data_IF_276734878047
#
_entry.id   IF_276734878047
#
_cell.length_a   1.000
_cell.length_b   1.000
_cell.length_c   1.000
_cell.angle_alpha   90.00
_cell.angle_beta   90.00
_cell.angle_gamma   90.00
#
_symmetry.space_group_name_H-M   'P 1'
#
loop_
_entity.id
_entity.type
_entity.pdbx_description
1 polymer ?
#
# COMPACT_ATOMS: atom_id res chain seq x y z
N UNK A 1 11.15 7.03 -20.69
CA UNK A 1 10.72 8.18 -20.61
C UNK A 1 10.63 8.80 -21.79
N UNK A 2 11.50 8.94 -22.56
CA UNK A 2 11.63 9.74 -24.51
C UNK A 2 10.38 9.64 -25.05
N UNK A 3 10.46 8.05 -25.14
CA UNK A 3 9.67 7.24 -26.24
C UNK A 3 7.76 7.28 -25.66
N UNK A 4 7.70 7.76 -24.53
CA UNK A 4 6.69 7.71 -23.80
C UNK A 4 5.88 9.21 -23.60
N UNK A 5 6.99 10.33 -24.20
CA UNK A 5 6.96 11.67 -23.77
C UNK A 5 6.34 11.90 -22.14
N UNK A 6 7.28 11.68 -21.22
CA UNK A 6 6.89 11.79 -19.93
C UNK A 6 7.95 12.76 -19.44
N UNK A 7 7.36 14.09 -19.07
CA UNK A 7 8.12 15.28 -19.06
C UNK A 7 8.01 15.72 -17.48
N UNK A 8 7.14 14.96 -16.73
CA UNK A 8 7.82 14.99 -15.24
C UNK A 8 7.52 13.84 -14.30
N UNK A 9 8.16 14.03 -13.09
CA UNK A 9 8.11 12.62 -12.38
C UNK A 9 7.37 13.03 -10.57
N UNK A 10 6.37 11.85 -10.59
CA UNK A 10 6.39 10.36 -10.98
C UNK A 10 5.44 10.07 -12.07
N UNK A 11 5.90 9.48 -12.78
CA UNK A 11 4.67 9.13 -13.92
C UNK A 11 4.03 7.55 -13.78
N UNK A 12 2.71 7.57 -14.07
CA UNK A 12 2.11 6.31 -14.69
C UNK A 12 1.46 6.17 -15.73
N UNK A 13 2.08 4.55 -16.71
CA UNK A 13 1.37 5.13 -18.18
C UNK A 13 1.03 3.42 -17.90
N UNK A 14 -0.74 3.43 -18.93
CA UNK A 14 -0.83 2.19 -18.49
C UNK A 14 -1.26 1.76 -19.87
N UNK A 15 -1.40 0.38 -20.53
CA UNK A 15 -1.47 -0.19 -21.29
C UNK A 15 -2.38 -1.31 -21.97
N UNK A 16 -3.43 -0.98 -22.13
CA UNK A 16 -4.28 -1.73 -22.62
C UNK A 16 -4.13 -3.08 -23.08
N UNK A 17 -5.03 -4.41 -23.05
CA UNK A 17 -4.27 -5.60 -23.78
C UNK A 17 -4.77 -5.36 -24.86
N UNK A 18 -5.50 -4.55 -25.56
CA UNK A 18 -6.10 -4.31 -27.23
C UNK A 18 -4.79 -3.44 -27.45
N UNK A 19 -4.20 -4.06 -28.17
CA UNK A 19 -2.93 -3.36 -29.28
C UNK A 19 -3.20 -2.03 -29.76
N UNK A 20 -4.64 -1.99 -29.82
CA UNK A 20 -5.34 -1.23 -30.92
C UNK A 20 -5.52 0.18 -30.20
N UNK A 21 -5.96 -0.01 -29.13
CA UNK A 21 -5.92 1.12 -27.68
C UNK A 21 -4.77 2.08 -27.31
N UNK A 22 -4.93 3.30 -27.55
CA UNK A 22 -4.13 4.12 -26.86
C UNK A 22 -3.66 3.69 -25.45
N UNK A 23 -2.35 4.04 -24.89
CA UNK A 23 -2.22 3.90 -23.53
C UNK A 23 -2.42 5.43 -22.94
N UNK A 24 -2.88 5.20 -21.87
CA UNK A 24 -3.41 6.31 -20.29
C UNK A 24 -2.16 6.22 -19.91
N UNK A 25 -1.62 8.17 -19.98
CA UNK A 25 -0.43 8.30 -19.24
C UNK A 25 -1.06 9.02 -17.92
N UNK A 26 -0.84 8.87 -17.06
CA UNK A 26 -0.75 9.88 -15.44
C UNK A 26 0.34 10.56 -15.19
N UNK A 27 0.74 12.00 -15.03
CA UNK A 27 1.50 12.62 -14.32
C UNK A 27 1.14 13.18 -13.25
N UNK A 28 2.30 12.92 -12.63
CA UNK A 28 1.91 13.52 -11.43
C UNK A 28 1.71 12.77 -9.90
N UNK A 29 1.49 13.07 -8.30
CA UNK A 29 1.36 12.12 -7.39
C UNK A 29 -0.29 12.38 -7.11
N UNK A 30 -1.18 11.29 -7.39
CA UNK A 30 -2.76 11.56 -7.08
C UNK A 30 -3.10 10.58 -5.96
N UNK A 31 -4.35 10.71 -5.33
CA UNK A 31 -5.03 9.73 -4.54
C UNK A 31 -5.31 8.62 -5.06
N UNK A 32 -5.04 7.32 -4.49
CA UNK A 32 -5.32 6.11 -4.94
C UNK A 32 -6.65 5.54 -6.06
N UNK A 33 -7.49 6.37 -5.48
CA UNK A 33 -8.59 5.93 -6.67
C UNK A 33 -8.49 6.17 -8.30
N UNK A 34 -7.32 7.37 -8.26
CA UNK A 34 -6.97 7.72 -9.52
C UNK A 34 -6.45 6.69 -10.48
N UNK A 35 -5.77 5.46 -9.61
CA UNK A 35 -5.06 5.07 -10.30
C UNK A 35 -5.93 2.92 -10.74
N UNK A 36 -7.43 3.38 -10.12
CA UNK A 36 -8.14 1.78 -10.26
C UNK A 36 -8.73 1.48 -10.91
N UNK A 37 -8.43 1.22 -12.18
CA UNK A 37 -10.04 0.94 -12.92
C UNK A 37 -11.19 -0.83 -12.29
N UNK A 38 -11.91 -0.21 -11.39
CA UNK A 38 -13.04 -1.18 -10.92
C UNK A 38 -13.09 -2.45 -10.29
N UNK A 39 -12.24 -2.98 -10.21
CA UNK A 39 -12.92 -4.19 -9.31
C UNK A 39 -10.68 -3.93 -7.90
N UNK A 40 -11.81 -3.41 -6.31
CA UNK A 40 -11.07 -3.90 -5.35
C UNK A 40 -11.37 -5.46 -4.86
N UNK A 41 -10.07 -5.88 -5.01
CA UNK A 41 -9.94 -6.99 -4.05
C UNK A 41 -9.65 -6.72 -2.98
N UNK A 42 -10.18 -7.22 -1.79
CA UNK A 42 -10.27 -7.25 -0.56
C UNK A 42 -8.72 -7.23 -0.36
N UNK A 43 -8.51 -6.23 0.87
CA UNK A 43 -6.60 -6.80 1.16
C UNK A 43 -6.57 -7.88 1.72
N UNK A 44 -5.03 -8.61 2.16
CA UNK A 44 -5.34 -9.89 3.17
C UNK A 44 -5.76 -9.40 4.28
N UNK A 45 -5.24 -10.36 5.50
CA UNK A 45 -5.78 -9.87 6.68
C UNK A 45 -4.40 -9.06 7.29
N UNK A 46 -4.76 -8.14 8.41
CA UNK A 46 -3.70 -6.91 8.67
C UNK A 46 -2.28 -7.68 9.18
N UNK A 47 -2.79 -8.66 9.82
CA UNK A 47 -1.21 -9.60 10.36
C UNK A 47 -0.49 -10.28 8.86
N UNK A 48 -1.19 -10.86 7.94
CA UNK A 48 -0.82 -11.16 7.10
C UNK A 48 -0.39 -10.12 6.12
N UNK A 49 -0.39 -9.12 6.23
CA UNK A 49 0.25 -7.92 5.65
C UNK A 49 1.15 -7.11 6.33
N UNK A 50 1.00 -7.07 6.96
CA UNK A 50 2.05 -6.82 7.91
C UNK A 50 3.56 -7.91 8.06
N UNK A 51 3.32 -8.72 8.60
CA UNK A 51 3.88 -10.24 7.86
C UNK A 51 4.64 -10.46 6.31
N UNK A 52 4.21 -9.71 5.58
CA UNK A 52 5.02 -9.61 3.88
C UNK A 52 5.27 -8.87 4.20
N UNK A 53 5.09 -7.13 3.98
CA UNK A 53 6.14 -6.35 4.41
C UNK A 53 6.83 -6.04 4.92
N UNK A 54 6.96 -6.67 6.28
CA UNK A 54 8.16 -6.78 7.46
C UNK A 54 7.63 -5.24 8.03
N UNK A 55 7.41 -4.32 7.39
CA UNK A 55 7.94 -2.61 8.29
C UNK A 55 6.65 -1.89 7.49
N UNK A 56 5.73 -1.09 8.03
CA UNK A 56 4.83 -0.28 7.88
C UNK A 56 4.04 0.92 8.48
N UNK A 57 3.53 1.48 7.66
CA UNK A 57 3.25 3.07 8.43
C UNK A 57 2.25 3.21 8.66
N UNK A 58 1.10 4.04 9.47
CA UNK A 58 0.16 4.05 9.57
C UNK A 58 -0.76 4.69 8.29
N UNK A 59 -0.48 5.58 7.50
CA UNK A 59 -0.42 6.43 6.49
C UNK A 59 -1.24 4.95 5.48
N UNK A 60 0.03 4.38 5.03
CA UNK A 60 0.26 3.18 4.37
C UNK A 60 -1.30 2.05 4.28
N UNK A 61 -1.11 2.15 5.71
CA UNK A 61 -2.37 1.05 6.37
C UNK A 61 -3.93 1.58 5.90
N UNK A 62 -4.02 2.85 6.56
CA UNK A 62 -5.15 3.47 6.01
C UNK A 62 -5.70 3.86 4.74
N UNK A 63 -4.83 3.68 3.67
CA UNK A 63 -4.90 3.61 2.12
C UNK A 63 -5.44 2.51 2.26
N UNK A 64 -4.47 1.63 2.23
CA UNK A 64 -4.89 0.30 2.06
C UNK A 64 -5.92 0.00 2.38
N UNK A 65 -6.65 -0.02 3.56
CA UNK A 65 -7.62 -0.69 4.62
C UNK A 65 -9.25 -0.18 4.43
N UNK A 66 -8.90 1.28 4.11
CA UNK A 66 -9.87 2.23 4.22
C UNK A 66 -10.62 2.16 5.78
N UNK A 67 -9.90 1.38 6.51
CA UNK A 67 -10.67 1.49 7.93
C UNK A 67 -10.65 2.95 9.32
N UNK A 68 -11.25 3.63 9.82
CA UNK A 68 -11.53 4.19 10.60
C UNK A 68 -10.10 3.59 11.55
N UNK A 69 -9.49 5.20 11.65
CA UNK A 69 -7.96 5.75 12.24
C UNK A 69 -8.22 4.61 13.98
N UNK A 70 -9.59 5.00 14.46
CA UNK A 70 -9.45 3.82 15.90
C UNK A 70 -9.70 2.67 15.80
N UNK A 71 -10.16 2.08 14.65
CA UNK A 71 -10.26 0.63 14.53
C UNK A 71 -9.00 0.14 13.99
N UNK A 72 -8.51 0.30 13.15
CA UNK A 72 -6.99 0.25 12.77
C UNK A 72 -6.04 0.69 13.83
N UNK A 73 -6.16 1.20 14.60
CA UNK A 73 -5.36 1.55 15.98
C UNK A 73 -5.48 -0.17 17.50
N UNK A 74 -6.49 -0.12 17.17
CA UNK A 74 -7.24 -1.40 18.01
C UNK A 74 -6.33 -2.50 16.89
N UNK A 75 -6.51 -2.57 16.29
CA UNK A 75 -6.49 -4.11 15.76
C UNK A 75 -4.70 -4.48 15.98
N UNK A 76 -4.17 -2.94 15.52
CA UNK A 76 -2.26 -2.99 15.65
C UNK A 76 -1.78 -3.60 17.02
N UNK A 77 -2.97 -2.74 18.12
CA UNK A 77 -2.62 -3.06 19.39
C UNK A 77 -2.88 -4.78 20.04
N UNK A 78 -4.08 -4.94 19.35
CA UNK A 78 -3.79 -6.13 19.39
C UNK A 78 -3.23 -7.75 18.69
N UNK A 79 -2.28 -6.99 17.79
CA UNK A 79 -1.62 -7.73 17.64
C UNK A 79 0.10 -7.26 18.02
N UNK A 80 0.31 -5.83 18.61
CA UNK A 80 1.46 -5.88 19.78
C UNK A 80 1.50 -7.18 20.59
N UNK A 81 0.16 -6.95 21.49
CA UNK A 81 -0.28 -7.49 22.64
C UNK A 81 0.05 -9.52 22.40
N UNK A 82 -0.27 -9.63 21.11
CA UNK A 82 0.10 -11.06 21.04
C UNK A 82 1.59 -11.22 20.38
N UNK A 83 2.84 -10.49 20.57
CA UNK A 83 3.68 -10.13 20.37
C UNK A 83 4.01 -10.35 18.74
N UNK A 84 2.92 -10.01 17.85
CA UNK A 84 3.15 -10.34 16.15
C UNK A 84 3.95 -9.33 15.84
N UNK A 85 3.70 -8.42 16.15
CA UNK A 85 4.65 -7.09 15.91
C UNK A 85 5.07 -5.95 16.84
N UNK A 86 5.34 -5.22 16.58
CA UNK A 86 6.63 -3.81 17.18
C UNK A 86 6.40 -2.32 16.55
N UNK A 87 6.04 -1.71 17.51
CA UNK A 87 5.50 0.00 17.25
C UNK A 87 7.23 0.37 17.39
N UNK A 88 7.80 0.95 16.12
CA UNK A 88 8.87 1.80 16.58
C UNK A 88 8.05 3.34 16.50
N UNK A 89 9.16 3.99 17.24
CA UNK A 89 8.79 5.65 16.89
C UNK A 89 10.03 6.21 16.35
N UNK A 90 9.82 6.96 15.33
CA UNK A 90 10.33 8.02 14.36
C UNK A 90 10.14 9.22 14.21
N UNK A 91 11.28 10.39 14.28
CA UNK A 91 10.88 11.42 14.22
C UNK A 91 9.57 11.38 12.76
N UNK A 92 10.21 10.97 11.96
CA UNK A 92 8.76 11.19 10.78
C UNK A 92 7.53 10.30 10.86
N UNK A 93 7.42 9.67 11.56
CA UNK A 93 6.05 9.12 12.34
C UNK A 93 6.59 7.70 12.97
N UNK A 94 5.22 7.12 13.25
CA UNK A 94 5.28 5.90 13.46
C UNK A 94 4.91 4.55 12.65
N UNK A 95 6.15 3.61 12.73
CA UNK A 95 6.30 2.23 12.03
C UNK A 95 5.78 1.37 12.70
N UNK A 96 5.49 -0.46 11.85
CA UNK A 96 5.04 -1.33 13.11
C UNK A 96 5.72 -2.32 12.33
N UNK A 97 6.47 -2.59 12.79
CA UNK A 97 7.63 -3.78 12.51
C UNK A 97 6.98 -5.55 12.77
N UNK A 98 6.95 -6.03 11.85
CA UNK A 98 6.86 -7.70 11.78
C UNK A 98 7.57 -8.55 12.82
N UNK A 99 7.28 -9.28 13.70
CA UNK A 99 8.26 -10.17 14.70
C UNK A 99 8.45 -11.40 14.00
N UNK A 100 7.04 -11.63 13.08
CA UNK A 100 7.40 -13.31 11.94
C UNK A 100 7.95 -13.36 11.04
N UNK A 101 8.46 -14.63 10.29
CA UNK A 101 9.21 -13.99 9.68
C UNK A 101 8.71 -14.11 8.01
N UNK A 102 9.02 -13.33 7.04
CA UNK A 102 8.29 -13.03 5.97
C UNK A 102 8.04 -14.64 5.19
N UNK A 103 6.66 -14.20 4.43
CA UNK A 103 5.97 -14.82 4.15
C UNK A 103 6.48 -15.17 2.52
N UNK A 104 6.76 -15.42 1.99
CA UNK A 104 6.85 -15.82 0.53
C UNK A 104 5.11 -15.58 -0.46
N UNK A 105 4.86 -14.53 -0.70
CA UNK A 105 3.79 -14.58 -1.72
C UNK A 105 3.54 -15.00 -3.09
N UNK A 106 2.54 -16.26 -3.18
CA UNK A 106 2.57 -16.83 -4.09
C UNK A 106 2.41 -16.46 -5.48
#
# INVERSE_FOLDING_TARGET
AREMEIEQAPSLVFFSEDVHEEGLKVEGLYPYHIYTPIEKNLPPKLETYIQQQQLVTMEELLTIYEWPEKLLNKELKKLAIQQKIEKLKYPDGDFWKSKMPKIKSK
#
